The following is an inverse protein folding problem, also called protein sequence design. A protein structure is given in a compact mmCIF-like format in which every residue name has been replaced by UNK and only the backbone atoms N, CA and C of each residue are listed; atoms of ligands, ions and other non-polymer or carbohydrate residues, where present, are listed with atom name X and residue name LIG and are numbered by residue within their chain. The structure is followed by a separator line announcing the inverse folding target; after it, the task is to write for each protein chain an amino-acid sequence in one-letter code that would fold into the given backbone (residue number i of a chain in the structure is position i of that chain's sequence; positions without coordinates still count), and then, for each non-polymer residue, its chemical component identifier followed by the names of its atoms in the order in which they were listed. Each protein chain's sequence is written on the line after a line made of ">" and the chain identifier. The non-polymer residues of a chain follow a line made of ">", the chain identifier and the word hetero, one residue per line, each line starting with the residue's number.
data_IF_195090222174
#
_entry.id   IF_195090222174
#
_cell.length_a   1.000
_cell.length_b   1.000
_cell.length_c   1.000
_cell.angle_alpha   90.00
_cell.angle_beta   90.00
_cell.angle_gamma   90.00
#
_symmetry.space_group_name_H-M   'P 1'
#
loop_
_entity.id
_entity.type
_entity.pdbx_description
1 polymer ?
#
# COMPACT_ATOMS: atom_id res chain seq x y z
N UNK A 1 7.31 13.19 7.46
CA UNK A 1 6.34 13.10 5.91
C UNK A 1 7.19 11.41 5.47
N UNK A 2 6.14 10.64 4.79
CA UNK A 2 6.39 9.29 4.50
C UNK A 2 6.78 9.94 2.94
N UNK A 3 7.87 9.52 2.47
CA UNK A 3 8.15 9.04 0.81
C UNK A 3 8.05 7.98 0.31
N UNK A 4 7.34 7.52 -0.76
CA UNK A 4 7.49 6.82 -1.71
C UNK A 4 8.25 5.84 -1.11
N UNK A 5 8.46 4.36 -1.53
CA UNK A 5 9.91 3.95 -1.91
C UNK A 5 10.04 3.76 -3.16
N UNK A 6 11.72 4.32 -3.54
CA UNK A 6 12.02 4.70 -4.60
C UNK A 6 12.50 3.28 -4.73
N UNK A 7 12.29 2.10 -5.71
CA UNK A 7 13.38 1.00 -6.07
C UNK A 7 13.96 1.10 -7.39
N UNK A 8 15.62 0.84 -8.24
CA UNK A 8 15.49 0.81 -9.30
C UNK A 8 14.53 -0.40 -10.24
N UNK A 9 14.71 -0.58 -10.95
CA UNK A 9 14.05 -1.44 -12.04
C UNK A 9 15.21 -2.30 -12.31
N UNK A 10 14.62 -3.93 -12.41
CA UNK A 10 15.29 -4.37 -12.26
C UNK A 10 16.34 -5.19 -13.69
N UNK A 11 16.96 -5.60 -13.70
CA UNK A 11 17.49 -5.75 -15.18
C UNK A 11 16.39 -7.06 -16.13
N UNK A 12 16.27 -6.68 -17.09
CA UNK A 12 15.61 -7.69 -18.69
C UNK A 12 15.07 -8.72 -18.17
N UNK A 13 14.18 -9.40 -17.73
CA UNK A 13 13.96 -10.57 -17.26
C UNK A 13 14.14 -11.22 -15.64
N UNK A 14 13.97 -10.24 -14.70
CA UNK A 14 14.03 -10.29 -13.31
C UNK A 14 12.93 -9.25 -13.25
N UNK A 15 12.16 -9.63 -11.73
CA UNK A 15 11.00 -9.26 -11.84
C UNK A 15 10.95 -8.36 -10.25
N UNK A 16 12.06 -8.85 -9.33
CA UNK A 16 12.14 -8.56 -8.17
C UNK A 16 13.51 -7.54 -8.02
N UNK A 17 12.66 -6.39 -7.11
CA UNK A 17 13.05 -5.15 -6.84
C UNK A 17 12.91 -4.78 -5.08
N UNK A 18 14.26 -3.72 -4.34
CA UNK A 18 14.07 -4.06 -2.81
C UNK A 18 15.00 -5.45 -2.56
N UNK A 19 14.44 -5.30 -1.49
CA UNK A 19 15.17 -6.52 0.10
C UNK A 19 13.82 -6.06 0.80
N UNK A 20 14.64 -7.50 2.01
CA UNK A 20 14.03 -7.66 3.19
C UNK A 20 14.93 -6.85 4.11
N UNK A 21 14.20 -6.27 5.01
CA UNK A 21 14.44 -5.82 6.35
C UNK A 21 14.23 -6.33 7.82
N UNK A 22 15.01 -6.29 8.37
CA UNK A 22 14.15 -6.54 9.82
C UNK A 22 15.03 -5.42 10.57
N UNK A 23 14.44 -5.03 11.38
CA UNK A 23 13.70 -3.82 12.53
C UNK A 23 13.78 -4.87 14.15
N UNK A 24 14.19 -3.95 14.73
CA UNK A 24 14.02 -4.20 16.32
C UNK A 24 12.69 -3.31 16.88
N UNK A 25 11.62 -4.20 17.51
CA UNK A 25 10.65 -2.90 18.13
C UNK A 25 11.19 -2.17 19.44
N UNK A 26 10.40 -0.88 19.27
CA UNK A 26 10.49 0.10 20.73
C UNK A 26 9.19 -0.44 20.98
N UNK A 27 9.28 0.02 22.67
CA UNK A 27 8.38 -0.24 23.31
C UNK A 27 6.62 0.84 22.69
N UNK A 28 6.85 1.48 22.64
CA UNK A 28 6.01 2.14 21.88
C UNK A 28 5.77 2.19 20.55
N UNK A 29 6.27 0.95 19.60
CA UNK A 29 6.27 0.66 18.07
C UNK A 29 4.77 -0.14 17.94
N UNK A 30 4.01 0.54 17.00
CA UNK A 30 2.75 -0.08 16.20
C UNK A 30 2.79 -0.64 15.48
N UNK A 31 2.26 -1.38 14.44
CA UNK A 31 2.22 -1.59 12.89
C UNK A 31 1.69 -0.47 12.15
N UNK A 32 1.27 0.51 12.61
CA UNK A 32 0.11 1.27 11.99
C UNK A 32 1.35 2.54 11.66
N UNK A 33 1.95 2.74 13.01
CA UNK A 33 3.72 3.68 13.49
C UNK A 33 4.66 3.37 12.37
N UNK A 34 5.14 1.73 12.11
CA UNK A 34 5.91 1.27 10.98
C UNK A 34 5.45 1.18 10.09
N UNK A 35 4.27 1.16 10.14
CA UNK A 35 3.84 1.33 8.34
C UNK A 35 3.81 2.78 7.91
N UNK A 36 3.72 3.63 8.51
CA UNK A 36 3.42 5.54 8.27
C UNK A 36 5.43 5.28 8.11
N UNK A 37 5.96 5.19 8.83
CA UNK A 37 8.01 5.16 8.74
C UNK A 37 8.45 4.67 7.44
N UNK A 38 8.09 3.13 7.15
CA UNK A 38 8.18 2.39 6.06
C UNK A 38 7.54 2.13 4.90
N UNK A 39 6.92 3.08 4.74
CA UNK A 39 5.62 3.30 3.57
C UNK A 39 5.31 2.21 3.40
N UNK A 40 4.86 1.25 4.64
CA UNK A 40 4.17 -0.18 4.58
C UNK A 40 2.68 0.05 4.67
N UNK A 41 2.06 -0.98 4.46
CA UNK A 41 0.26 -1.23 4.49
C UNK A 41 0.10 -1.94 5.78
N UNK A 42 -0.83 -1.84 6.71
CA UNK A 42 -0.91 -2.21 7.95
C UNK A 42 -1.10 -3.93 7.64
N UNK A 43 -2.01 -4.46 6.54
CA UNK A 43 -2.04 -5.73 6.68
C UNK A 43 -0.73 -6.44 5.80
N UNK A 44 -0.15 -5.77 5.19
CA UNK A 44 0.86 -6.48 5.11
C UNK A 44 2.10 -7.13 5.71
N UNK A 45 1.94 -5.98 6.96
CA UNK A 45 3.00 -6.36 8.16
C UNK A 45 2.66 -7.10 8.41
N UNK A 46 1.34 -7.17 8.98
CA UNK A 46 0.62 -8.34 9.84
C UNK A 46 1.27 -9.31 9.06
N UNK A 47 1.05 -9.92 7.66
CA UNK A 47 0.62 -10.74 6.94
C UNK A 47 2.62 -11.81 7.04
N UNK A 48 3.43 -10.27 7.06
CA UNK A 48 4.81 -10.68 7.15
C UNK A 48 5.17 -11.37 8.47
N UNK A 49 4.76 -10.86 9.65
CA UNK A 49 4.76 -11.16 11.44
C UNK A 49 3.67 -11.64 11.72
N UNK A 50 4.13 -13.07 11.44
CA UNK A 50 2.65 -14.18 12.15
C UNK A 50 2.63 -14.20 13.31
N UNK A 51 2.10 -14.03 14.42
CA UNK A 51 2.41 -14.17 16.16
C UNK A 51 2.60 -12.64 16.69
N UNK A 52 2.97 -12.10 15.95
CA UNK A 52 3.46 -10.83 16.51
C UNK A 52 1.99 -9.89 17.19
N UNK A 53 2.02 -9.50 18.26
CA UNK A 53 0.69 -8.76 18.34
C UNK A 53 1.40 -7.32 17.41
N UNK A 54 -0.07 -6.74 16.49
CA UNK A 54 0.29 -5.51 15.74
C UNK A 54 -0.46 -4.36 16.90
N UNK A 55 -0.61 -4.34 17.92
CA UNK A 55 -0.42 -3.03 18.89
C UNK A 55 0.55 -3.15 19.70
N UNK A 56 1.17 -4.34 20.28
CA UNK A 56 2.15 -3.99 21.09
C UNK A 56 2.82 -5.60 20.70
N UNK A 57 4.09 -4.92 19.59
CA UNK A 57 5.28 -5.98 19.08
C UNK A 57 5.97 -6.11 20.06
N UNK A 58 6.23 -5.76 21.32
CA UNK A 58 7.04 -5.97 22.36
C UNK A 58 8.36 -5.07 21.96
N UNK A 59 9.32 -4.83 22.94
CA UNK A 59 10.64 -4.07 22.76
C UNK A 59 11.59 -5.27 22.40
N UNK A 60 12.23 -5.07 21.53
CA UNK A 60 13.44 -6.14 21.17
C UNK A 60 12.78 -6.98 20.41
N UNK A 61 11.42 -7.16 19.91
CA UNK A 61 11.05 -8.21 18.85
C UNK A 61 11.38 -8.00 17.41
N UNK A 62 11.58 -8.74 16.64
CA UNK A 62 12.26 -9.00 15.17
C UNK A 62 11.34 -8.28 14.27
N UNK A 63 10.91 -7.35 13.65
CA UNK A 63 9.89 -7.02 12.66
C UNK A 63 10.32 -6.96 10.80
N UNK A 64 10.23 -8.12 10.77
CA UNK A 64 10.28 -8.40 9.38
C UNK A 64 9.04 -7.25 8.33
N UNK A 65 10.09 -6.40 7.66
CA UNK A 65 9.75 -5.17 6.78
C UNK A 65 9.72 -5.86 5.59
N UNK A 66 8.01 -6.15 4.70
CA UNK A 66 8.35 -7.02 3.72
C UNK A 66 8.84 -5.49 2.41
N UNK A 67 9.76 -5.29 2.68
CA UNK A 67 10.76 -4.30 1.15
C UNK A 67 11.14 -4.52 -0.25
N UNK A 68 10.43 -6.17 0.04
CA UNK A 68 11.23 -6.65 -1.61
C UNK A 68 9.70 -7.41 -2.36
N UNK A 69 9.81 -7.07 -3.36
CA UNK A 69 8.31 -7.01 -4.15
C UNK A 69 8.56 -8.02 -5.51
N UNK A 70 7.87 -8.47 -6.07
CA UNK A 70 7.78 -9.16 -7.23
C UNK A 70 7.28 -7.78 -8.29
N UNK A 71 7.32 -7.56 -9.54
CA UNK A 71 6.64 -6.40 -10.03
C UNK A 71 5.37 -7.13 -10.32
N UNK A 72 4.48 -6.77 -10.84
CA UNK A 72 3.12 -6.97 -11.61
C UNK A 72 3.42 -7.49 -12.58
N UNK A 73 3.03 -8.34 -13.34
CA UNK A 73 3.48 -8.75 -14.33
C UNK A 73 2.47 -7.67 -15.74
N UNK A 74 2.86 -7.33 -16.80
CA UNK A 74 2.48 -6.34 -17.87
C UNK A 74 3.64 -5.26 -18.07
N UNK A 75 3.38 -4.02 -18.70
CA UNK A 75 3.96 -2.87 -18.89
C UNK A 75 4.79 -2.19 -17.85
N UNK A 76 5.87 -1.62 -17.38
CA UNK A 76 6.52 -0.91 -16.56
C UNK A 76 5.75 0.45 -17.20
N UNK A 77 4.70 0.94 -17.28
CA UNK A 77 4.48 1.92 -17.76
C UNK A 77 3.03 2.65 -16.58
N UNK A 78 3.24 4.39 -16.37
CA UNK A 78 2.53 4.24 -15.72
C UNK A 78 2.58 4.18 -14.28
N UNK A 79 0.66 4.23 -13.99
CA UNK A 79 0.57 3.62 -12.64
C UNK A 79 -0.31 1.98 -12.67
N UNK A 80 0.15 1.09 -12.24
CA UNK A 80 -0.24 -0.23 -12.21
C UNK A 80 -0.76 -0.47 -11.09
N UNK A 81 -1.95 -0.69 -10.63
CA UNK A 81 -2.39 -1.23 -9.40
C UNK A 81 -2.71 -2.81 -8.92
N UNK A 82 -1.81 -3.32 -8.33
CA UNK A 82 -2.22 -4.23 -7.54
C UNK A 82 -3.32 -4.58 -6.55
N UNK A 83 -4.23 -5.45 -6.71
CA UNK A 83 -5.54 -4.89 -5.55
C UNK A 83 -5.22 -6.05 -4.81
N UNK A 84 -4.59 -7.80 -5.02
CA UNK A 84 -4.40 -8.47 -4.00
C UNK A 84 -3.33 -8.30 -3.31
N UNK A 85 -1.91 -7.15 -3.31
CA UNK A 85 -1.34 -6.88 -2.70
C UNK A 85 -1.58 -5.40 -1.81
N UNK A 86 -2.80 -4.57 -2.24
CA UNK A 86 -2.82 -3.63 -1.58
C UNK A 86 -1.84 -2.60 -1.99
N UNK A 87 -1.65 -2.44 -3.14
CA UNK A 87 -0.28 -1.99 -3.76
C UNK A 87 -0.55 -1.23 -5.34
N UNK A 88 0.18 -0.01 -5.09
CA UNK A 88 0.64 0.27 -6.11
C UNK A 88 2.02 1.05 -6.72
N UNK A 89 2.55 0.75 -8.46
CA UNK A 89 3.64 0.96 -8.60
C UNK A 89 3.55 1.94 -9.74
N UNK A 90 3.94 2.75 -9.23
CA UNK A 90 4.39 3.77 -9.93
C UNK A 90 5.46 3.62 -11.33
N UNK A 91 5.27 3.64 -12.69
CA UNK A 91 6.36 4.16 -13.14
C UNK A 91 6.62 5.10 -14.35
N UNK A 92 7.78 6.24 -13.64
CA UNK A 92 8.11 7.20 -13.94
C UNK A 92 8.43 7.26 -15.34
N UNK A 93 7.74 8.49 -16.65
CA UNK A 93 8.42 7.79 -17.47
C UNK A 93 10.01 8.90 -17.89
N UNK A 94 10.89 8.03 -18.73
CA UNK A 94 12.30 8.19 -18.97
C UNK A 94 13.01 7.79 -17.75
N UNK A 95 12.57 7.74 -16.59
CA UNK A 95 13.52 7.08 -15.47
C UNK A 95 13.12 5.60 -15.15
N UNK A 96 14.56 4.41 -15.00
CA UNK A 96 14.79 3.62 -14.43
C UNK A 96 14.16 3.34 -13.55
N UNK A 97 13.03 3.68 -12.06
CA UNK A 97 12.88 3.56 -10.99
C UNK A 97 11.45 3.26 -11.42
N UNK A 98 10.97 2.31 -10.10
CA UNK A 98 8.97 2.32 -9.78
C UNK A 98 9.75 2.63 -8.35
N UNK A 99 8.37 3.19 -8.00
CA UNK A 99 8.07 4.00 -6.24
C UNK A 99 6.89 3.07 -6.29
N UNK A 100 6.71 2.56 -5.10
CA UNK A 100 5.26 1.32 -4.72
C UNK A 100 4.85 2.44 -3.48
N UNK A 101 3.69 2.18 -3.25
CA UNK A 101 3.10 2.69 -2.05
C UNK A 101 1.60 1.47 -1.38
N UNK A 102 1.58 1.95 -0.65
CA UNK A 102 -0.02 0.93 -0.34
C UNK A 102 -0.82 1.28 -0.23
N UNK A 103 -2.00 0.95 -0.46
CA UNK A 103 -3.07 1.82 -0.91
C UNK A 103 -4.44 0.90 0.17
N UNK A 104 -5.34 1.50 0.62
CA UNK A 104 -6.80 1.17 0.73
C UNK A 104 -7.56 1.00 -0.82
N UNK A 105 -8.43 -0.40 -1.05
CA UNK A 105 -9.52 -0.60 -2.11
C UNK A 105 -10.61 -0.71 -1.01
N UNK A 106 -11.88 -0.49 -2.15
CA UNK A 106 -12.98 -0.65 -1.61
C UNK A 106 -13.46 -1.91 -0.62
N UNK A 107 -14.62 -1.91 -0.10
CA UNK A 107 -14.64 -3.32 1.07
C UNK A 107 -15.25 -3.72 -0.26
N UNK A 108 -15.63 -5.34 0.40
CA UNK A 108 -16.77 -6.06 -0.43
C UNK A 108 -18.25 -5.36 -0.46
N UNK A 109 -19.03 -5.95 -2.19
CA UNK A 109 -19.45 -4.96 -2.69
C UNK A 109 -19.22 -3.79 -2.98
N UNK A 110 -18.12 -3.04 -2.76
CA UNK A 110 -17.80 -2.21 -3.89
C UNK A 110 -16.42 -1.62 -3.89
N UNK A 111 -16.00 -2.91 -4.14
CA UNK A 111 -14.61 -3.23 -4.90
C UNK A 111 -14.03 -2.39 -5.86
N UNK A 112 -12.89 -2.32 -6.02
CA UNK A 112 -12.12 -1.26 -6.67
C UNK A 112 -12.23 -2.01 -8.35
N UNK A 113 -12.85 -1.55 -9.37
CA UNK A 113 -13.12 -2.17 -10.63
C UNK A 113 -11.65 -2.39 -10.96
N UNK A 114 -11.36 -3.67 -11.91
CA UNK A 114 -10.55 -4.28 -12.80
C UNK A 114 -10.45 -3.83 -13.91
N UNK A 115 -9.15 -2.98 -14.59
CA UNK A 115 -9.24 -2.80 -15.54
C UNK A 115 -8.42 -1.61 -16.32
N UNK A 116 -8.65 -0.96 -17.68
CA UNK A 116 -7.57 0.22 -18.12
C UNK A 116 -8.09 1.43 -17.58
N UNK A 117 -7.30 1.59 -17.42
CA UNK A 117 -7.81 3.43 -17.29
C UNK A 117 -6.87 4.60 -17.22
N UNK A 118 -7.34 6.04 -17.26
CA UNK A 118 -6.37 7.07 -16.88
C UNK A 118 -6.58 8.02 -16.15
N UNK A 119 -6.03 9.01 -15.58
CA UNK A 119 -6.23 9.67 -14.72
C UNK A 119 -7.14 10.97 -15.61
N UNK A 120 -7.75 11.34 -15.43
CA UNK A 120 -8.78 12.26 -16.24
C UNK A 120 -8.50 13.84 -15.50
N UNK A 121 -8.72 13.97 -14.12
CA UNK A 121 -8.78 15.47 -13.54
C UNK A 121 -7.55 14.75 -12.14
N UNK A 122 -7.26 15.90 -11.66
CA UNK A 122 -6.49 16.17 -10.30
C UNK A 122 -7.14 16.90 -9.32
N UNK A 123 -7.44 17.18 -8.02
CA UNK A 123 -7.54 17.90 -7.37
C UNK A 123 -6.83 17.89 -6.32
N UNK A 124 -6.57 19.17 -5.66
CA UNK A 124 -5.73 19.23 -4.35
C UNK A 124 -7.13 19.62 -3.12
N UNK A 125 -7.14 18.38 -2.30
CA UNK A 125 -7.99 18.93 -1.01
C UNK A 125 -9.53 18.61 -1.50
N UNK A 126 -10.08 17.71 -2.31
CA UNK A 126 -11.58 17.54 -2.65
C UNK A 126 -12.30 17.40 -1.87
N UNK A 127 -13.41 18.42 -1.90
CA UNK A 127 -14.58 17.78 -0.76
C UNK A 127 -15.34 16.65 -1.29
N UNK A 128 -15.49 15.48 -0.13
CA UNK A 128 -16.53 14.45 -0.30
C UNK A 128 -17.70 14.75 -0.13
N UNK A 129 -19.19 14.84 -1.37
CA UNK A 129 -20.48 14.13 -1.13
C UNK A 129 -20.86 13.23 -0.99
N UNK A 130 -21.21 12.45 -0.05
CA UNK A 130 -21.98 11.36 0.50
C UNK A 130 -23.18 11.29 -1.16
N UNK A 131 -22.88 9.98 -1.71
CA UNK A 131 -23.64 9.28 -2.59
C UNK A 131 -25.29 8.84 -2.14
N UNK A 132 -26.51 9.12 -2.39
CA UNK A 132 -27.95 9.03 -1.28
C UNK A 132 -27.94 7.78 -0.71
N UNK A 133 -27.25 6.52 -1.29
CA UNK A 133 -27.15 5.21 -1.12
C UNK A 133 -26.81 5.17 0.73
N UNK A 134 -25.61 5.99 0.48
CA UNK A 134 -24.80 6.02 1.78
C UNK A 134 -25.48 7.09 2.68
N UNK A 135 -26.50 7.91 2.70
CA UNK A 135 -26.54 8.61 3.25
C UNK A 135 -28.35 8.11 3.78
N UNK A 136 -28.76 6.77 3.14
CA UNK A 136 -29.86 5.95 3.46
C UNK A 136 -29.23 4.78 4.36
N UNK A 137 -28.05 4.50 3.98
CA UNK A 137 -28.03 3.13 4.90
C UNK A 137 -27.17 4.02 6.73
N UNK A 138 -26.63 5.02 6.24
CA UNK A 138 -26.43 5.41 7.71
C UNK A 138 -27.94 6.30 8.67
N UNK A 139 -28.90 6.66 7.77
CA UNK A 139 -30.15 7.08 8.33
C UNK A 139 -30.74 5.61 9.23
N UNK A 140 -30.62 4.65 8.34
CA UNK A 140 -31.23 3.21 8.62
C UNK A 140 -30.61 3.12 10.26
N UNK A 141 -28.88 2.80 10.45
CA UNK A 141 -28.48 2.66 11.23
C UNK A 141 -28.37 4.03 11.86
N UNK A 142 -28.67 4.98 12.39
CA UNK A 142 -29.48 6.01 12.90
C UNK A 142 -28.04 7.06 13.37
N UNK A 143 -27.41 7.04 12.50
CA UNK A 143 -26.16 8.19 12.48
C UNK A 143 -26.37 8.86 11.91
#
# INVERSE_FOLDING_TARGET
>A
TSAALELPLPPEGDDIVGQIQVIKAKYEDTFAAIGETYDLGYLELVAANPGVDPWLPGEGTDIILPTRFILPPGPREGIVINIAEYRLYYYPEGKNVVHTFPLGIGREGWGSPVGNTRISAMTSNPAWYPPQSIRDEHAADGD
#
